data_IF_117142930384
#
_entry.id   IF_117142930384
#
_cell.length_a   1.000
_cell.length_b   1.000
_cell.length_c   1.000
_cell.angle_alpha   90.00
_cell.angle_beta   90.00
_cell.angle_gamma   90.00
#
_symmetry.space_group_name_H-M   'P 1'
#
loop_
_entity.id
_entity.type
_entity.pdbx_description
1 polymer ?
#
# COMPACT_ATOMS: atom_id res chain seq x y z
N UNK A 1 25.12 5.23 5.75
CA UNK A 1 24.99 4.64 6.56
C UNK A 1 24.00 4.40 6.67
N UNK A 2 22.99 3.06 6.43
CA UNK A 2 21.89 2.37 6.73
C UNK A 2 21.11 2.50 7.78
N UNK A 3 22.08 2.61 9.24
CA UNK A 3 21.37 2.68 10.50
C UNK A 3 20.06 4.17 9.95
N UNK A 4 20.87 4.89 9.14
CA UNK A 4 19.88 6.24 9.70
C UNK A 4 18.98 6.61 8.72
N UNK A 5 18.41 5.27 7.62
CA UNK A 5 17.44 5.11 7.03
C UNK A 5 16.01 4.92 7.73
N UNK A 6 15.02 5.83 7.45
CA UNK A 6 13.77 5.49 7.90
C UNK A 6 12.56 5.06 6.78
N UNK A 7 11.84 4.31 7.46
CA UNK A 7 10.53 4.18 6.67
C UNK A 7 9.69 5.50 5.71
N UNK A 8 10.02 5.05 4.72
CA UNK A 8 9.49 6.24 3.44
C UNK A 8 7.86 5.31 2.67
N UNK A 9 7.41 6.47 2.16
CA UNK A 9 6.16 6.22 1.83
C UNK A 9 5.80 7.46 0.63
N UNK A 10 6.16 6.72 -0.61
CA UNK A 10 6.08 7.61 -1.94
C UNK A 10 4.69 7.61 -2.09
N UNK A 11 4.05 9.22 -2.03
CA UNK A 11 3.01 9.21 -2.39
C UNK A 11 2.63 9.15 -3.44
N UNK A 12 1.27 9.05 -4.16
CA UNK A 12 0.44 8.93 -5.72
C UNK A 12 1.45 9.79 -6.51
N UNK A 13 1.01 9.50 -7.98
CA UNK A 13 1.39 9.35 -9.42
C UNK A 13 2.95 10.24 -9.49
N UNK A 14 3.99 9.60 -8.37
CA UNK A 14 5.42 10.06 -8.97
C UNK A 14 6.06 9.47 -7.67
N UNK A 15 7.41 8.42 -8.19
CA UNK A 15 8.09 7.24 -7.18
C UNK A 15 9.19 8.88 -5.85
N UNK A 16 8.94 9.63 -6.74
CA UNK A 16 9.85 10.55 -5.84
C UNK A 16 8.98 11.79 -5.07
N UNK A 17 7.65 11.53 -5.08
CA UNK A 17 7.00 11.78 -3.89
C UNK A 17 7.33 11.32 -2.20
N UNK A 18 8.32 10.97 -2.19
CA UNK A 18 8.74 10.33 -0.92
C UNK A 18 8.72 11.51 0.17
N UNK A 19 8.07 10.52 1.15
CA UNK A 19 8.04 11.30 2.66
C UNK A 19 8.37 10.17 3.60
N UNK A 20 8.91 10.65 4.80
CA UNK A 20 9.13 10.20 5.55
C UNK A 20 7.67 9.41 6.32
N UNK A 21 7.21 8.07 6.46
CA UNK A 21 5.60 7.52 6.45
C UNK A 21 5.51 8.02 7.92
N UNK A 22 6.25 8.12 9.28
CA UNK A 22 5.94 8.91 9.98
C UNK A 22 5.23 9.93 9.92
N UNK A 23 5.66 10.97 9.13
CA UNK A 23 5.06 12.71 8.63
C UNK A 23 3.98 12.43 8.16
N UNK A 24 3.31 11.18 7.46
CA UNK A 24 2.49 11.03 6.63
C UNK A 24 1.18 10.48 8.06
N UNK A 25 1.88 9.72 8.55
CA UNK A 25 0.57 9.60 9.78
C UNK A 25 0.06 10.02 10.94
N UNK A 26 1.62 11.77 10.85
CA UNK A 26 0.94 12.59 11.96
C UNK A 26 0.34 13.21 11.61
N UNK A 27 0.05 13.80 9.78
CA UNK A 27 -0.21 15.23 9.31
C UNK A 27 -1.06 14.55 8.25
N UNK A 28 -2.28 13.70 8.40
CA UNK A 28 -2.71 12.56 7.38
C UNK A 28 -3.52 14.14 6.18
N UNK A 29 -4.31 14.85 7.07
CA UNK A 29 -5.22 16.17 5.92
C UNK A 29 -3.95 16.75 5.09
N UNK A 30 -3.19 17.02 5.98
CA UNK A 30 -1.94 18.06 4.91
C UNK A 30 -1.54 17.12 4.10
N UNK A 31 -1.24 15.79 3.81
CA UNK A 31 -0.65 14.93 3.09
C UNK A 31 -2.20 14.29 2.23
N UNK A 32 -3.26 14.15 2.54
CA UNK A 32 -4.45 13.96 1.59
C UNK A 32 -4.79 15.77 0.87
N UNK A 33 -4.28 16.56 1.32
CA UNK A 33 -4.70 17.74 0.55
C UNK A 33 -3.33 18.12 -0.70
N UNK A 34 -2.26 17.64 -0.12
CA UNK A 34 -1.32 17.61 -0.86
C UNK A 34 -1.15 16.54 -2.59
N UNK A 35 -1.81 15.71 -2.39
CA UNK A 35 -2.19 14.44 -2.99
C UNK A 35 -3.53 15.15 -3.87
N UNK A 36 -4.46 15.35 -3.83
CA UNK A 36 -5.30 16.14 -4.40
C UNK A 36 -5.14 16.96 -5.21
N UNK A 37 -4.10 18.25 -4.73
CA UNK A 37 -3.47 19.09 -5.75
C UNK A 37 -2.87 19.00 -6.56
N UNK A 38 -1.87 18.05 -6.47
CA UNK A 38 -1.53 17.31 -7.42
C UNK A 38 -2.00 16.52 -8.13
N UNK A 39 -3.12 15.81 -8.32
CA UNK A 39 -4.46 15.41 -8.74
C UNK A 39 -4.47 16.21 -9.98
N UNK A 40 -5.14 17.55 -9.42
CA UNK A 40 -5.78 19.07 -10.25
C UNK A 40 -4.77 18.90 -11.08
N UNK A 41 -3.47 19.06 -11.14
CA UNK A 41 -2.29 19.53 -12.28
C UNK A 41 -2.53 18.18 -13.11
N UNK A 42 -2.53 16.69 -12.64
CA UNK A 42 -1.63 16.10 -14.13
C UNK A 42 -3.35 15.83 -14.41
N UNK A 43 -4.17 15.86 -14.17
CA UNK A 43 -5.41 15.64 -14.76
C UNK A 43 -6.48 16.82 -15.62
N UNK A 44 -5.58 17.80 -15.08
CA UNK A 44 -6.09 19.39 -15.33
C UNK A 44 -7.24 19.08 -16.57
N UNK A 45 -6.94 18.53 -17.65
CA UNK A 45 -8.00 18.04 -18.51
C UNK A 45 -9.01 16.88 -18.88
N UNK A 46 -9.46 16.36 -17.59
CA UNK A 46 -10.47 16.05 -16.88
C UNK A 46 -11.03 16.07 -15.69
N UNK A 47 -11.50 16.79 -15.45
CA UNK A 47 -11.73 17.83 -14.78
C UNK A 47 -13.29 16.92 -13.60
N UNK A 48 -13.84 15.87 -13.96
CA UNK A 48 -14.20 15.06 -13.13
C UNK A 48 -13.92 13.92 -13.06
N UNK A 49 -12.72 13.64 -12.71
CA UNK A 49 -11.89 12.60 -12.13
C UNK A 49 -10.47 12.95 -11.09
N UNK A 50 -10.90 13.10 -9.99
CA UNK A 50 -10.16 13.73 -8.98
C UNK A 50 -10.31 12.62 -7.75
N UNK A 51 -9.17 11.59 -7.45
CA UNK A 51 -9.26 11.50 -5.94
C UNK A 51 -9.53 12.01 -5.23
N UNK A 52 -10.58 11.69 -4.24
CA UNK A 52 -11.19 11.97 -3.06
C UNK A 52 -10.65 11.56 -1.84
N UNK A 53 -9.23 12.01 -1.72
CA UNK A 53 -8.61 11.50 -0.42
C UNK A 53 -8.73 12.00 1.06
N UNK A 54 -9.23 13.12 1.17
CA UNK A 54 -9.96 13.77 2.32
C UNK A 54 -10.90 12.80 2.69
N UNK A 55 -11.68 12.15 2.01
CA UNK A 55 -12.79 11.13 2.20
C UNK A 55 -12.39 10.08 2.91
N UNK A 56 -10.72 9.89 2.85
CA UNK A 56 -10.21 8.45 3.58
C UNK A 56 -9.86 8.88 4.92
N UNK A 57 -10.09 9.69 4.98
CA UNK A 57 -9.31 10.77 6.27
C UNK A 57 -10.98 10.43 7.45
N UNK A 58 -10.21 9.24 8.26
CA UNK A 58 -11.10 8.53 9.62
C UNK A 58 -11.38 8.80 10.17
N UNK A 59 -11.76 8.75 11.90
CA UNK A 59 -11.75 8.94 13.03
C UNK A 59 -10.59 7.67 13.55
N UNK A 60 -10.05 7.57 14.10
CA UNK A 60 -9.37 6.14 14.73
C UNK A 60 -9.90 6.02 15.98
N UNK A 61 -10.84 5.03 15.66
CA UNK A 61 -11.93 5.23 17.10
C UNK A 61 -11.18 3.75 18.23
N UNK A 62 -10.32 2.71 17.43
CA UNK A 62 -9.64 1.63 18.16
C UNK A 62 -8.32 1.65 19.19
N UNK A 63 -9.16 2.13 20.70
CA UNK A 63 -7.92 2.53 21.73
C UNK A 63 -6.78 0.87 21.91
N UNK A 64 -7.46 0.32 21.31
CA UNK A 64 -6.67 -1.01 21.55
C UNK A 64 -5.76 -1.16 20.46
N UNK A 65 -5.69 -0.41 19.57
CA UNK A 65 -4.74 -0.54 18.40
C UNK A 65 -3.72 1.26 18.10
N UNK A 66 -3.68 2.17 19.46
CA UNK A 66 -2.97 3.16 19.25
C UNK A 66 -1.25 2.62 19.29
N UNK A 67 -0.78 2.89 18.13
CA UNK A 67 0.59 3.16 18.10
C UNK A 67 1.59 3.75 19.08
N UNK A 68 1.37 3.18 20.35
CA UNK A 68 1.90 3.39 21.74
C UNK A 68 1.58 5.03 21.82
N UNK A 69 1.80 5.41 23.18
CA UNK A 69 1.53 6.90 23.92
C UNK A 69 2.62 8.25 22.70
N UNK A 70 3.53 7.73 21.80
CA UNK A 70 4.70 8.05 21.36
C UNK A 70 3.37 8.84 19.44
N UNK A 71 2.49 8.36 19.37
CA UNK A 71 1.79 8.66 17.89
C UNK A 71 -0.12 8.72 18.72
N UNK A 72 -0.36 9.51 19.31
CA UNK A 72 -1.61 10.09 19.63
C UNK A 72 -2.51 10.81 18.30
N UNK A 73 -2.89 9.80 17.42
CA UNK A 73 -3.41 10.04 16.09
C UNK A 73 -4.88 9.58 16.90
N UNK A 74 -5.64 10.81 16.29
CA UNK A 74 -7.13 11.13 16.70
C UNK A 74 -7.59 10.87 15.14
N UNK A 75 -7.03 10.88 13.65
CA UNK A 75 -7.56 10.50 12.38
C UNK A 75 -6.87 9.85 11.56
N UNK A 76 -6.74 8.87 10.79
CA UNK A 76 -6.19 8.49 9.52
C UNK A 76 -6.41 8.12 8.13
N UNK A 77 -5.73 8.16 7.41
CA UNK A 77 -6.21 7.87 5.95
C UNK A 77 -6.07 6.40 5.81
N UNK A 78 -7.67 5.92 5.67
CA UNK A 78 -8.29 4.79 5.20
C UNK A 78 -7.60 3.75 4.21
N UNK A 79 -6.80 3.19 4.18
CA UNK A 79 -6.46 2.26 3.08
C UNK A 79 -7.09 1.06 2.35
N UNK A 80 -7.44 0.98 1.18
CA UNK A 80 -8.45 0.00 0.63
C UNK A 80 -7.98 -1.10 0.16
N UNK A 81 -6.88 -0.94 0.16
CA UNK A 81 -6.04 -2.06 -0.54
C UNK A 81 -4.27 -2.07 -0.26
N UNK A 82 -4.11 -3.14 -0.35
CA UNK A 82 -2.29 -3.46 0.02
C UNK A 82 -2.39 -4.43 -0.78
N UNK A 83 -0.89 -4.72 -1.41
CA UNK A 83 -0.37 -5.62 -2.18
C UNK A 83 1.46 -5.23 -1.84
N UNK A 84 2.03 -6.46 -2.04
CA UNK A 84 3.58 -6.12 -2.28
C UNK A 84 4.11 -7.71 -3.65
N UNK A 85 4.87 -6.76 -4.56
CA UNK A 85 4.75 -7.70 -5.84
C UNK A 85 6.16 -7.20 -6.35
N UNK A 86 6.46 -8.08 -7.53
CA UNK A 86 7.14 -8.14 -8.69
C UNK A 86 8.60 -8.26 -7.91
N UNK A 87 9.31 -8.05 -8.95
CA UNK A 87 10.91 -8.14 -8.62
C UNK A 87 11.77 -7.51 -7.24
N UNK A 88 11.02 -6.47 -6.90
CA UNK A 88 11.56 -5.97 -5.99
C UNK A 88 11.46 -6.41 -5.06
N UNK A 89 9.48 -6.12 -4.55
CA UNK A 89 8.92 -6.13 -3.40
C UNK A 89 9.02 -7.59 -3.33
N UNK A 90 8.40 -8.76 -4.24
CA UNK A 90 8.47 -10.47 -3.78
C UNK A 90 9.88 -10.87 -3.53
N UNK A 91 10.40 -10.16 -2.89
CA UNK A 91 11.62 -10.82 -2.45
C UNK A 91 11.20 -12.23 -1.00
N UNK A 92 12.54 -12.56 -1.03
CA UNK A 92 11.94 -13.87 0.58
C UNK A 92 12.10 -12.76 1.54
N UNK A 93 13.13 -12.37 1.87
CA UNK A 93 13.10 -11.56 3.13
C UNK A 93 11.70 -10.72 3.00
N UNK A 94 11.30 -9.63 2.07
CA UNK A 94 10.39 -8.78 2.40
C UNK A 94 9.16 -9.36 2.84
N UNK A 95 8.88 -10.55 1.82
CA UNK A 95 7.35 -11.56 2.44
C UNK A 95 7.77 -12.55 3.99
N UNK A 96 9.32 -12.90 4.38
CA UNK A 96 9.04 -12.99 5.37
C UNK A 96 8.96 -12.02 6.42
N UNK A 97 9.19 -10.61 6.28
CA UNK A 97 9.00 -9.59 7.20
C UNK A 97 7.46 -9.95 7.45
N UNK A 98 7.11 -9.56 6.35
CA UNK A 98 5.82 -9.14 6.65
C UNK A 98 5.17 -10.23 7.62
N UNK A 99 5.40 -11.69 7.19
CA UNK A 99 4.53 -12.56 8.20
C UNK A 99 5.15 -12.35 9.15
N UNK A 100 6.51 -12.20 9.83
CA UNK A 100 6.72 -11.56 11.43
C UNK A 100 5.87 -11.02 12.16
N UNK A 101 5.61 -9.41 10.74
CA UNK A 101 4.79 -8.49 11.36
C UNK A 101 3.39 -8.96 11.74
N UNK A 102 2.68 -9.85 10.71
CA UNK A 102 1.65 -10.50 11.26
C UNK A 102 1.27 -11.26 12.06
N UNK A 103 2.27 -12.20 12.29
CA UNK A 103 2.47 -13.19 13.31
C UNK A 103 2.88 -12.49 15.08
N UNK A 104 2.96 -11.31 15.08
CA UNK A 104 3.33 -10.54 16.04
C UNK A 104 2.03 -9.70 16.22
N UNK A 105 1.63 -9.31 15.36
CA UNK A 105 0.20 -8.81 15.51
C UNK A 105 -1.30 -9.61 16.32
N UNK A 106 -0.76 -10.21 16.18
CA UNK A 106 -2.01 -11.46 16.21
C UNK A 106 -3.50 -11.37 15.96
N UNK A 107 -3.65 -10.56 14.97
CA UNK A 107 -4.40 -9.79 14.18
C UNK A 107 -4.88 -10.83 13.20
N UNK A 108 -6.21 -10.82 12.45
CA UNK A 108 -6.46 -11.04 11.34
C UNK A 108 -6.83 -9.85 10.26
N UNK A 109 -6.47 -9.40 9.43
CA UNK A 109 -7.11 -8.82 8.54
C UNK A 109 -8.48 -8.20 8.16
N UNK A 110 -8.91 -9.45 8.16
CA UNK A 110 -10.62 -9.28 7.99
C UNK A 110 -10.57 -9.54 6.25
N UNK A 111 -11.70 -8.26 5.88
CA UNK A 111 -11.77 -8.34 4.68
C UNK A 111 -10.88 -7.52 3.78
N UNK A 112 -10.01 -6.89 4.69
CA UNK A 112 -8.92 -6.27 4.02
C UNK A 112 -8.14 -6.94 2.51
N UNK A 113 -7.90 -6.06 1.52
CA UNK A 113 -7.88 -6.89 0.49
C UNK A 113 -5.46 -6.56 0.70
N UNK A 114 -5.03 -7.93 1.09
CA UNK A 114 -3.96 -7.35 0.94
C UNK A 114 -3.60 -8.65 0.18
N UNK A 115 -2.65 -8.62 -0.91
CA UNK A 115 -2.53 -9.61 -1.59
C UNK A 115 -0.70 -9.88 -1.54
N UNK A 116 -0.23 -11.12 -1.69
CA UNK A 116 1.52 -10.71 -2.00
C UNK A 116 1.61 -12.01 -3.19
N UNK A 117 2.68 -11.65 -3.32
CA UNK A 117 2.73 -12.13 -4.95
C UNK A 117 4.40 -12.54 -4.99
N UNK A 118 5.41 -13.21 -4.48
CA UNK A 118 6.84 -14.03 -4.27
C UNK A 118 7.11 -13.63 -5.68
N UNK A 119 8.32 -12.93 -5.89
CA UNK A 119 9.03 -12.42 -7.16
C UNK A 119 9.52 -13.54 -8.08
N UNK A 120 9.26 -15.16 -7.86
CA UNK A 120 10.03 -16.33 -8.41
C UNK A 120 9.20 -17.16 -7.43
N UNK A 121 9.08 -18.54 -8.49
CA UNK A 121 8.48 -20.10 -7.75
C UNK A 121 9.47 -20.50 -7.04
N UNK A 122 10.59 -20.73 -6.99
CA UNK A 122 11.75 -20.65 -5.92
C UNK A 122 11.65 -19.90 -4.44
N UNK A 123 11.15 -18.69 -4.32
CA UNK A 123 11.09 -18.37 -3.28
C UNK A 123 9.45 -18.77 -2.92
N UNK A 124 8.70 -18.84 -3.59
CA UNK A 124 7.04 -19.24 -3.28
C UNK A 124 7.07 -20.74 -2.17
N UNK A 125 8.19 -21.84 -3.57
CA UNK A 125 8.32 -22.77 -2.94
C UNK A 125 8.84 -22.78 -1.24
N UNK A 126 10.29 -21.82 -1.34
CA UNK A 126 10.85 -22.01 -0.02
C UNK A 126 9.48 -21.03 1.38
N UNK A 127 8.75 -20.02 1.07
CA UNK A 127 8.38 -19.64 1.81
C UNK A 127 7.04 -20.45 2.35
N UNK A 128 7.00 -21.61 1.63
CA UNK A 128 5.48 -22.48 1.92
C UNK A 128 6.35 -24.31 2.70
N UNK A 129 8.26 -23.79 2.44
CA UNK A 129 8.93 -24.94 3.08
C UNK A 129 9.13 -24.41 4.66
N UNK A 130 8.92 -23.37 5.03
CA UNK A 130 9.32 -23.05 6.38
C UNK A 130 7.71 -22.06 7.15
N UNK A 131 6.53 -22.57 6.34
CA UNK A 131 5.13 -22.60 7.05
C UNK A 131 4.97 -20.98 6.97
N UNK A 132 5.84 -20.02 6.35
CA UNK A 132 5.33 -18.48 6.26
C UNK A 132 4.21 -18.43 5.34
N UNK A 133 3.90 -19.35 4.74
CA UNK A 133 2.70 -19.07 3.50
C UNK A 133 1.21 -19.02 3.97
N UNK A 134 1.59 -20.26 5.17
CA UNK A 134 0.60 -20.85 6.13
C UNK A 134 -0.21 -19.72 6.59
N UNK A 135 1.30 -18.84 7.60
CA UNK A 135 0.84 -18.13 9.01
C UNK A 135 0.37 -16.51 8.16
N UNK A 136 0.72 -16.27 7.24
CA UNK A 136 0.39 -15.22 5.81
C UNK A 136 -1.30 -15.51 6.17
N UNK A 137 -1.77 -16.68 5.36
CA UNK A 137 -3.05 -17.18 4.97
C UNK A 137 -4.03 -17.29 6.84
N UNK A 138 -2.90 -17.39 7.55
CA UNK A 138 -4.52 -17.29 8.86
C UNK A 138 -4.33 -15.80 9.35
N UNK A 139 -3.52 -15.20 8.86
CA UNK A 139 -4.40 -13.63 9.71
C UNK A 139 -4.69 -13.14 8.12
N UNK A 140 -4.65 -13.49 7.24
CA UNK A 140 -5.79 -12.98 6.18
C UNK A 140 -4.93 -12.46 4.88
N UNK A 141 -3.75 -12.57 4.79
CA UNK A 141 -3.17 -12.28 3.73
C UNK A 141 -3.32 -13.56 2.86
N UNK A 142 -3.86 -12.47 1.50
CA UNK A 142 -4.40 -13.86 -0.14
C UNK A 142 -2.74 -14.02 -1.02
N UNK A 143 -2.11 -14.96 -0.21
CA UNK A 143 -0.78 -15.58 -0.71
C UNK A 143 -1.31 -16.06 -2.70
N UNK A 144 -0.58 -15.38 -3.20
CA UNK A 144 -0.96 -15.26 -4.94
C UNK A 144 0.65 -16.28 -5.64
N UNK A 145 0.52 -17.14 -6.82
CA UNK A 145 1.84 -17.09 -7.34
C UNK A 145 2.22 -15.99 -8.09
N UNK A 146 3.86 -16.35 -8.45
CA UNK A 146 4.49 -15.84 -8.86
C UNK A 146 4.41 -14.86 -10.18
N UNK A 147 4.09 -13.42 -10.15
CA UNK A 147 3.40 -12.33 -11.67
C UNK A 147 4.02 -11.09 -11.01
N UNK A 148 4.44 -10.71 -12.17
CA UNK A 148 4.78 -9.24 -11.93
C UNK A 148 3.48 -8.56 -12.63
N UNK A 149 2.28 -9.06 -12.19
CA UNK A 149 0.90 -7.89 -13.37
C UNK A 149 0.15 -7.24 -12.09
N UNK A 150 0.86 -7.03 -10.74
CA UNK A 150 0.49 -5.61 -9.77
C UNK A 150 1.12 -4.56 -10.29
N UNK A 151 1.97 -4.79 -10.62
CA UNK A 151 2.79 -3.82 -10.74
C UNK A 151 3.00 -2.97 -11.80
N UNK A 152 1.89 -3.11 -13.16
CA UNK A 152 1.66 -3.01 -14.15
C UNK A 152 -0.38 -2.89 -14.39
N UNK A 153 -1.02 -3.26 -13.51
CA UNK A 153 -1.92 -2.81 -13.47
C UNK A 153 -3.05 -4.32 -14.22
N UNK A 154 -1.73 -5.67 -14.25
CA UNK A 154 -2.42 -6.47 -14.79
C UNK A 154 -3.40 -7.71 -13.98
N UNK A 155 -2.83 -7.18 -12.61
CA UNK A 155 -4.07 -7.81 -11.89
C UNK A 155 -4.16 -6.80 -10.09
N UNK A 156 -5.21 -7.06 -9.64
CA UNK A 156 -5.56 -6.03 -8.33
C UNK A 156 -5.17 -5.39 -8.67
N UNK A 157 -6.17 -4.39 -10.09
CA UNK A 157 -6.44 -3.18 -10.03
C UNK A 157 -7.32 -2.41 -9.08
N UNK A 158 -6.66 -1.25 -8.67
CA UNK A 158 -7.79 -0.70 -7.37
C UNK A 158 -9.12 -0.19 -8.16
N UNK A 159 -10.50 -0.38 -7.25
CA UNK A 159 -11.51 0.43 -7.60
C UNK A 159 -11.23 1.23 -7.59
N UNK A 160 -11.99 2.34 -8.40
CA UNK A 160 -12.58 3.60 -8.57
C UNK A 160 -12.47 4.54 -7.01
N UNK A 161 -11.76 5.38 -7.17
CA UNK A 161 -11.25 6.03 -5.74
C UNK A 161 -10.81 5.32 -4.75
N UNK A 162 -10.03 4.09 -4.84
CA UNK A 162 -9.72 3.66 -4.05
C UNK A 162 -7.67 3.99 -3.26
N UNK A 163 -7.72 4.10 -2.19
CA UNK A 163 -6.39 4.31 -2.36
C UNK A 163 -5.90 2.72 -1.94
N UNK A 164 -4.68 2.73 -2.52
CA UNK A 164 -3.64 1.91 -2.62
C UNK A 164 -2.38 1.79 -1.77
N UNK A 165 -1.96 1.00 -1.07
CA UNK A 165 -0.62 0.85 -0.40
C UNK A 165 -0.35 -0.42 -1.27
N UNK A 166 1.24 -0.20 -1.65
CA UNK A 166 2.38 -0.85 -2.59
C UNK A 166 3.67 -0.73 -2.45
N UNK A 167 4.25 -1.57 -2.12
CA UNK A 167 5.59 -2.65 -2.09
C UNK A 167 5.81 -3.02 -4.03
N UNK A 168 6.35 -2.10 -4.47
CA UNK A 168 6.49 -2.02 -5.80
C UNK A 168 7.65 -1.49 -6.20
N UNK A 169 7.48 -1.15 -7.89
CA UNK A 169 8.73 -0.51 -8.15
C UNK A 169 7.83 1.07 -8.75
N UNK A 170 7.06 1.26 -8.78
CA UNK A 170 6.61 2.62 -8.94
C UNK A 170 5.04 2.99 -9.02
N UNK A 171 4.81 4.32 -9.09
CA UNK A 171 3.31 4.78 -8.80
C UNK A 171 3.28 5.89 -9.70
N UNK A 172 3.89 5.86 -11.07
CA UNK A 172 2.93 7.00 -11.77
C UNK A 172 1.37 6.80 -12.13
N UNK A 173 1.04 7.63 -12.96
CA UNK A 173 -0.64 8.07 -12.98
C UNK A 173 -0.85 6.84 -13.95
N UNK A 174 -2.10 6.02 -13.59
CA UNK A 174 -2.66 5.10 -14.30
C UNK A 174 -2.26 3.91 -13.92
N UNK A 175 -0.59 3.76 -13.33
CA UNK A 175 0.21 2.36 -13.37
C UNK A 175 -0.37 1.48 -12.85
N UNK A 176 -1.48 1.31 -12.18
CA UNK A 176 -2.20 0.10 -11.10
C UNK A 176 -2.99 -0.18 -12.09
N UNK A 177 -3.24 0.63 -13.34
CA UNK A 177 -4.82 -0.55 -13.96
C UNK A 177 -5.94 0.56 -13.86
N UNK A 178 -5.91 1.66 -13.24
CA UNK A 178 -7.33 2.41 -13.74
C UNK A 178 -6.91 3.54 -14.75
N UNK A 179 -7.67 3.58 -15.35
CA UNK A 179 -8.31 4.13 -16.60
C UNK A 179 -9.12 5.79 -16.28
N UNK A 180 -8.13 6.65 -16.61
CA UNK A 180 -9.24 8.00 -15.98
C UNK A 180 -9.95 8.52 -17.33
N UNK A 181 -9.85 8.36 -18.62
CA UNK A 181 -10.65 8.25 -19.72
C UNK A 181 -11.72 7.19 -19.58
N UNK A 182 -12.12 6.21 -18.83
CA UNK A 182 -13.08 5.60 -18.23
C UNK A 182 -13.58 6.14 -17.24
N UNK A 183 -13.81 6.90 -16.66
CA UNK A 183 -13.74 7.17 -15.29
C UNK A 183 -13.30 6.74 -14.06
N UNK A 184 -12.01 6.09 -13.86
CA UNK A 184 -11.35 5.06 -12.88
C UNK A 184 -10.03 6.43 -12.54
N UNK A 185 -10.48 6.36 -11.82
CA UNK A 185 -8.97 7.10 -10.60
C UNK A 185 -8.84 6.49 -9.33
N UNK A 186 -7.76 6.24 -9.44
CA UNK A 186 -6.64 5.30 -8.19
C UNK A 186 -5.79 5.56 -7.64
N UNK A 187 -5.08 5.69 -6.47
CA UNK A 187 -4.21 6.85 -5.82
C UNK A 187 -3.68 5.64 -5.06
N UNK A 188 -2.44 5.50 -5.72
CA UNK A 188 -1.27 4.36 -5.17
C UNK A 188 -0.17 5.00 -4.41
N UNK A 189 0.00 4.71 -3.33
CA UNK A 189 1.44 5.25 -2.76
C UNK A 189 2.22 3.72 -2.37
N UNK A 190 3.57 4.18 -2.60
CA UNK A 190 4.68 3.02 -2.78
C UNK A 190 5.72 3.07 -0.95
N UNK A 191 5.24 2.35 -0.41
CA UNK A 191 5.67 1.97 0.49
C UNK A 191 7.40 1.15 0.48
N UNK A 192 8.50 1.83 1.06
CA UNK A 192 9.86 1.10 1.31
C UNK A 192 10.49 1.24 2.71
#
# INVERSE_FOLDING_TARGET
DLDTVEPMIALPYHPSNAFPLREVIAEPEKYAKWVEEQAVKIFENTPDIHPNLEEKIVPYTDAAHALSDAFPIDRRIRVDQAAIAGCAAGSFENIYAVEQVAHESKKALGQFAFNVYPASQPIMVELNRIGAMNELMIHGVRVKTAFCGPCFGASDCPENNAFSIRHSTRNFPNREGSKPGQGQVASAALMD
#
